data_IF_016365573988
#
_entry.id   IF_016365573988
#
_cell.length_a   1.000
_cell.length_b   1.000
_cell.length_c   1.000
_cell.angle_alpha   90.00
_cell.angle_beta   90.00
_cell.angle_gamma   90.00
#
_symmetry.space_group_name_H-M   'P 1'
#
loop_
_entity.id
_entity.type
_entity.pdbx_description
1 polymer ?
#
# COMPACT_ATOMS: atom_id res chain seq x y z
N UNK A 1 2.47 -9.97 17.56
CA UNK A 1 1.49 -10.79 16.91
C UNK A 1 2.28 -10.97 15.63
N UNK A 2 2.02 -11.39 14.41
CA UNK A 2 2.92 -11.43 13.37
C UNK A 2 2.34 -10.64 12.18
N UNK A 3 2.99 -9.28 12.13
CA UNK A 3 2.20 -8.68 11.23
C UNK A 3 3.12 -8.58 9.87
N UNK A 4 2.39 -8.02 9.16
CA UNK A 4 2.99 -8.36 7.80
C UNK A 4 2.97 -7.11 7.30
N UNK A 5 3.43 -6.33 6.23
CA UNK A 5 4.27 -4.79 5.89
C UNK A 5 3.88 -5.49 4.15
N UNK A 6 2.95 -5.00 3.29
CA UNK A 6 2.75 -5.34 2.22
C UNK A 6 3.91 -4.04 1.05
N UNK A 7 4.57 -4.83 0.36
CA UNK A 7 5.31 -3.74 -0.77
C UNK A 7 4.74 -4.22 -2.54
N UNK A 8 4.59 -3.12 -2.65
CA UNK A 8 4.34 -3.01 -4.53
C UNK A 8 4.74 -2.24 -5.33
N UNK A 9 5.27 -2.43 -6.22
CA UNK A 9 5.88 -1.98 -7.14
C UNK A 9 5.80 -1.68 -8.38
N UNK A 10 6.29 -0.87 -9.36
CA UNK A 10 5.79 -0.56 -10.90
C UNK A 10 3.83 -0.59 -11.21
N UNK A 11 3.77 -0.85 -12.74
CA UNK A 11 2.51 -0.45 -12.33
C UNK A 11 1.83 -1.43 -12.26
N UNK A 12 2.11 -2.93 -13.15
CA UNK A 12 1.59 -4.56 -12.36
C UNK A 12 1.06 -4.82 -11.14
N UNK A 13 2.53 -4.60 -10.23
CA UNK A 13 2.17 -4.34 -9.05
C UNK A 13 1.04 -3.82 -8.07
N UNK A 14 0.80 -2.41 -8.62
CA UNK A 14 0.35 -1.45 -8.11
C UNK A 14 -1.32 -1.86 -8.40
N UNK A 15 -1.43 -2.51 -9.68
CA UNK A 15 -2.56 -2.55 -9.86
C UNK A 15 -3.16 -4.05 -9.16
N UNK A 16 -2.58 -5.34 -9.27
CA UNK A 16 -2.22 -6.69 -8.43
C UNK A 16 -2.83 -5.77 -6.69
N UNK A 17 -1.93 -5.31 -6.23
CA UNK A 17 -2.24 -4.57 -5.06
C UNK A 17 -3.34 -4.10 -4.47
N UNK A 18 -3.87 -3.02 -5.71
CA UNK A 18 -4.87 -2.26 -5.38
C UNK A 18 -6.20 -3.22 -5.48
N UNK A 19 -6.31 -4.57 -6.52
CA UNK A 19 -7.45 -5.67 -6.30
C UNK A 19 -7.25 -6.50 -5.27
N UNK A 20 -5.75 -6.78 -4.42
CA UNK A 20 -5.89 -7.56 -3.74
C UNK A 20 -6.49 -6.91 -2.34
N UNK A 21 -6.26 -5.45 -2.09
CA UNK A 21 -6.58 -4.65 -0.90
C UNK A 21 -8.20 -4.53 -1.10
N UNK A 22 -8.37 -4.16 -2.32
CA UNK A 22 -10.11 -4.17 -2.52
C UNK A 22 -10.58 -5.55 -2.54
N UNK A 23 -10.09 -7.01 -2.24
CA UNK A 23 -11.01 -8.54 -1.69
C UNK A 23 -10.72 -8.18 -0.32
N UNK A 24 -9.42 -8.25 -0.14
CA UNK A 24 -9.47 -8.60 1.40
C UNK A 24 -10.44 -7.28 2.33
N UNK A 25 -10.24 -6.50 1.67
CA UNK A 25 -11.20 -5.22 2.76
C UNK A 25 -12.69 -5.78 2.99
N UNK A 26 -13.10 -5.90 1.51
CA UNK A 26 -14.56 -6.90 1.39
C UNK A 26 -14.88 -8.02 2.49
N UNK A 27 -13.72 -8.84 2.63
CA UNK A 27 -13.76 -9.96 3.44
C UNK A 27 -13.67 -10.08 5.15
N UNK A 28 -12.89 -8.64 5.34
CA UNK A 28 -12.63 -8.11 6.45
C UNK A 28 -14.04 -6.92 7.07
N UNK A 29 -14.86 -7.03 5.99
CA UNK A 29 -16.04 -5.84 6.10
C UNK A 29 -15.41 -4.65 6.46
N UNK A 30 -14.28 -4.07 5.67
CA UNK A 30 -13.68 -2.40 5.91
C UNK A 30 -14.19 -2.31 4.90
N UNK A 31 -14.80 -0.42 4.81
CA UNK A 31 -15.26 0.35 3.57
C UNK A 31 -13.99 0.76 3.10
N UNK A 32 -14.61 1.81 2.18
CA UNK A 32 -13.59 2.72 1.67
C UNK A 32 -12.81 3.59 2.58
N UNK A 33 -13.69 3.66 3.62
CA UNK A 33 -13.18 4.89 4.56
C UNK A 33 -12.06 4.15 5.78
N UNK A 34 -12.04 2.90 5.76
CA UNK A 34 -11.45 2.01 6.71
C UNK A 34 -12.67 1.88 8.01
N UNK A 35 -13.44 2.03 8.04
CA UNK A 35 -14.77 1.50 8.85
C UNK A 35 -15.21 0.21 9.11
N UNK A 36 -14.98 -0.64 9.71
CA UNK A 36 -15.57 -1.87 10.10
C UNK A 36 -17.30 -1.62 10.12
N UNK A 37 -17.60 -2.64 8.84
CA UNK A 37 -18.93 -2.60 8.75
C UNK A 37 -19.81 -4.27 8.48
N UNK A 38 -18.60 -5.03 8.99
CA UNK A 38 -18.94 -6.78 8.91
C UNK A 38 -19.67 -7.00 10.12
N UNK A 39 -20.74 -8.11 10.00
CA UNK A 39 -20.92 -8.72 10.81
C UNK A 39 -20.80 -10.23 11.53
N UNK A 40 -19.04 -10.47 11.45
CA UNK A 40 -19.16 -11.96 12.06
C UNK A 40 -17.23 -11.33 13.09
N UNK A 41 -17.33 -11.45 13.93
CA UNK A 41 -16.55 -11.36 15.12
C UNK A 41 -14.64 -11.77 14.58
N UNK A 42 -15.29 -13.11 13.78
CA UNK A 42 -13.92 -13.66 13.52
C UNK A 42 -13.28 -12.75 12.07
N UNK A 43 -13.76 -11.66 11.39
CA UNK A 43 -13.21 -10.65 10.31
C UNK A 43 -12.47 -10.04 11.12
N UNK A 44 -12.23 -9.80 12.73
CA UNK A 44 -11.63 -8.58 13.42
C UNK A 44 -10.53 -9.24 14.23
N UNK A 45 -10.40 -10.59 14.40
CA UNK A 45 -9.63 -11.28 15.29
C UNK A 45 -8.30 -11.33 14.97
N UNK A 46 -8.11 -11.37 13.26
CA UNK A 46 -6.57 -11.21 12.83
C UNK A 46 -6.24 -9.79 12.23
N UNK A 47 -7.39 -9.31 12.01
CA UNK A 47 -7.17 -7.71 10.91
C UNK A 47 -5.63 -7.26 11.23
N UNK A 48 -4.95 -7.10 12.27
CA UNK A 48 -3.52 -6.55 12.78
C UNK A 48 -2.77 -7.36 11.76
N UNK A 49 -2.91 -8.62 11.16
CA UNK A 49 -2.22 -8.89 10.51
C UNK A 49 -1.59 -7.93 9.35
N UNK A 50 -2.54 -7.41 8.82
CA UNK A 50 -2.43 -6.34 7.07
C UNK A 50 -3.49 -4.87 7.76
N UNK A 51 -3.41 -4.82 8.81
CA UNK A 51 -3.71 -3.42 8.76
C UNK A 51 -3.45 -2.93 10.28
N UNK A 52 -3.60 -1.74 10.04
CA UNK A 52 -3.24 -0.99 11.25
C UNK A 52 -4.29 -0.30 12.16
N UNK A 53 -4.44 -0.41 13.76
CA UNK A 53 -5.86 0.02 13.44
C UNK A 53 -5.36 1.80 14.79
N UNK A 54 -5.88 2.75 13.63
CA UNK A 54 -6.23 4.03 13.96
C UNK A 54 -7.10 4.66 14.72
N UNK A 55 -6.58 5.76 15.28
CA UNK A 55 -7.61 6.99 15.69
C UNK A 55 -9.33 6.64 15.36
N UNK A 56 -10.36 6.23 15.77
CA UNK A 56 -11.86 6.46 15.57
C UNK A 56 -12.26 5.02 14.90
N UNK A 57 -11.23 3.92 15.18
CA UNK A 57 -11.90 3.00 14.80
C UNK A 57 -11.33 2.43 13.46
N UNK A 58 -10.41 3.45 12.50
CA UNK A 58 -9.96 3.04 11.14
C UNK A 58 -9.25 2.36 11.38
N UNK A 59 -9.31 1.33 10.13
CA UNK A 59 -8.44 0.09 9.92
C UNK A 59 -7.57 0.74 8.57
N UNK A 60 -6.28 1.03 8.50
CA UNK A 60 -5.52 1.38 7.61
C UNK A 60 -4.87 0.14 7.26
N UNK A 61 -4.17 0.08 5.77
CA UNK A 61 -3.09 -0.99 5.63
C UNK A 61 -2.06 -0.66 5.56
N UNK A 62 -1.23 -1.73 5.89
CA UNK A 62 0.15 -1.66 6.25
C UNK A 62 1.00 -2.13 4.91
N UNK A 63 0.87 -1.21 3.76
CA UNK A 63 0.75 -1.44 2.46
C UNK A 63 2.08 -0.02 2.10
N UNK A 64 2.80 -0.34 1.03
CA UNK A 64 4.08 0.94 0.44
C UNK A 64 3.96 0.53 -0.64
N UNK A 65 3.80 1.83 -1.56
CA UNK A 65 2.95 1.76 -2.81
C UNK A 65 4.69 2.82 -3.72
N UNK A 66 5.27 1.84 -4.46
CA UNK A 66 6.54 2.68 -4.83
C UNK A 66 5.98 2.02 -6.71
N UNK A 67 6.26 3.24 -7.15
CA UNK A 67 6.51 4.02 -8.43
C UNK A 67 7.57 4.45 -9.16
N UNK A 68 8.21 4.53 -10.01
CA UNK A 68 8.97 5.39 -10.41
C UNK A 68 8.26 6.83 -11.39
N UNK A 69 7.13 6.16 -12.21
CA UNK A 69 5.97 6.86 -12.39
C UNK A 69 5.33 7.69 -11.69
N UNK A 70 4.67 8.90 -11.60
CA UNK A 70 3.53 9.69 -10.86
C UNK A 70 2.20 9.01 -11.09
N UNK A 71 2.32 8.66 -12.79
CA UNK A 71 0.80 8.20 -13.35
C UNK A 71 -0.31 7.23 -12.47
N UNK A 72 0.69 6.04 -12.01
CA UNK A 72 -0.06 4.88 -11.60
C UNK A 72 -0.08 5.28 -10.34
N UNK A 73 0.40 6.36 -9.46
CA UNK A 73 -0.30 6.50 -8.04
C UNK A 73 -1.68 7.45 -7.92
N UNK A 74 -1.74 8.09 -9.14
CA UNK A 74 -2.97 8.85 -9.21
C UNK A 74 -4.35 7.85 -9.88
N UNK A 75 -3.53 6.42 -10.57
CA UNK A 75 -4.89 5.87 -10.99
C UNK A 75 -5.25 4.86 -9.24
N UNK A 76 -4.09 4.77 -8.65
CA UNK A 76 -4.49 4.14 -7.49
C UNK A 76 -4.84 4.49 -6.55
N UNK A 77 -5.24 6.25 -6.45
CA UNK A 77 -5.63 7.12 -5.32
C UNK A 77 -6.97 7.25 -5.91
N UNK A 78 -7.48 7.16 -7.57
CA UNK A 78 -8.67 7.24 -7.96
C UNK A 78 -10.08 5.97 -7.75
N UNK A 79 -8.98 5.12 -7.62
CA UNK A 79 -9.37 3.88 -7.21
C UNK A 79 -10.72 3.73 -6.28
N UNK A 80 -11.34 2.42 -5.89
CA UNK A 80 -12.33 2.42 -5.33
C UNK A 80 -12.26 2.89 -3.46
N UNK A 81 -10.86 1.94 -3.11
CA UNK A 81 -10.61 2.18 -1.75
C UNK A 81 -8.90 2.63 -1.85
N UNK A 82 -8.86 4.00 -3.21
CA UNK A 82 -7.42 4.72 -2.73
C UNK A 82 -7.05 5.61 -2.06
N UNK A 83 -8.41 5.87 -0.84
CA UNK A 83 -8.47 6.64 0.07
C UNK A 83 -8.12 6.06 1.49
N UNK A 84 -8.30 4.47 1.47
CA UNK A 84 -7.78 3.94 2.65
C UNK A 84 -6.00 3.73 2.78
N UNK A 85 -5.28 4.16 1.86
CA UNK A 85 -4.22 4.05 1.94
C UNK A 85 -3.65 4.94 2.42
N UNK A 86 -2.22 5.10 3.55
CA UNK A 86 -1.68 6.37 3.96
C UNK A 86 -1.16 7.27 2.94
N UNK A 87 -0.92 8.34 2.83
CA UNK A 87 -0.47 9.38 1.62
C UNK A 87 1.05 9.35 1.84
N UNK A 88 1.42 9.09 3.13
CA UNK A 88 2.85 9.02 3.86
C UNK A 88 3.73 7.63 2.99
N UNK A 89 2.71 7.12 2.28
CA UNK A 89 3.06 5.77 2.01
C UNK A 89 3.19 5.62 0.66
N UNK A 90 3.21 6.34 -0.17
CA UNK A 90 3.14 6.59 -1.39
C UNK A 90 4.58 7.01 -1.67
N UNK A 91 5.57 6.33 -2.01
CA UNK A 91 6.88 6.75 -2.71
C UNK A 91 6.89 6.82 -4.51
N UNK A 92 6.86 7.58 -4.82
CA UNK A 92 7.02 7.83 -6.76
C UNK A 92 8.58 9.13 -7.04
N UNK A 93 8.80 8.33 -7.93
CA UNK A 93 9.51 9.06 -8.87
C UNK A 93 9.27 10.36 -10.08
N UNK A 94 9.94 10.80 -10.49
CA UNK A 94 9.61 11.86 -11.67
C UNK A 94 10.05 11.84 -13.05
N UNK A 95 10.05 9.83 -13.26
CA UNK A 95 10.93 9.03 -14.53
C UNK A 95 10.72 7.98 -14.12
N UNK A 96 10.74 7.41 -15.98
CA UNK A 96 10.25 5.70 -15.78
C UNK A 96 11.33 5.02 -15.90
N UNK A 97 11.51 3.62 -15.52
CA UNK A 97 12.56 2.67 -15.92
C UNK A 97 12.27 2.34 -17.24
N UNK A 98 11.21 2.47 -18.20
CA UNK A 98 11.06 2.03 -19.45
C UNK A 98 10.85 0.84 -20.30
N UNK A 99 11.11 0.21 -19.09
CA UNK A 99 10.76 -1.60 -19.36
C UNK A 99 12.57 -2.19 -19.32
N UNK A 100 13.35 -0.79 -18.91
CA UNK A 100 15.00 -1.02 -18.89
C UNK A 100 15.03 -1.70 -17.51
N UNK A 101 15.33 -2.86 -16.79
CA UNK A 101 15.89 -3.30 -16.09
C UNK A 101 17.30 -2.55 -15.32
N UNK A 102 17.96 -2.15 -16.31
CA UNK A 102 19.10 -1.40 -15.55
C UNK A 102 18.83 -0.17 -14.78
N UNK A 103 18.18 0.47 -15.35
CA UNK A 103 17.66 1.49 -15.57
C UNK A 103 16.89 1.68 -13.96
N UNK A 104 16.04 0.25 -13.46
CA UNK A 104 15.13 0.49 -12.22
C UNK A 104 16.02 -0.33 -11.18
N UNK A 105 17.15 -0.48 -11.64
CA UNK A 105 17.88 -1.44 -10.27
C UNK A 105 19.64 -0.16 -10.26
N UNK A 106 19.96 0.19 -11.13
CA UNK A 106 21.09 0.84 -10.94
C UNK A 106 20.95 2.51 -10.79
N UNK A 107 20.30 3.22 -11.69
CA UNK A 107 20.25 4.54 -12.00
C UNK A 107 19.06 4.59 -11.02
N UNK A 108 17.58 4.94 -12.05
CA UNK A 108 16.80 6.11 -11.49
C UNK A 108 15.84 5.33 -9.92
N UNK A 109 15.93 3.59 -10.06
CA UNK A 109 15.11 3.10 -8.65
C UNK A 109 16.55 3.14 -7.74
N UNK A 110 17.52 3.49 -8.04
CA UNK A 110 18.82 3.43 -6.77
C UNK A 110 18.37 5.37 -6.37
N UNK A 111 18.24 5.90 -7.25
CA UNK A 111 17.76 7.43 -6.34
C UNK A 111 16.49 7.43 -5.57
N UNK A 112 15.61 6.27 -5.67
CA UNK A 112 14.36 6.48 -5.11
C UNK A 112 14.30 5.38 -3.98
N UNK A 113 15.22 4.16 -4.06
CA UNK A 113 15.17 3.18 -3.10
C UNK A 113 15.32 3.61 -1.53
N UNK A 114 16.41 4.37 -1.07
CA UNK A 114 16.26 5.23 0.22
C UNK A 114 15.30 5.71 0.55
N UNK A 115 14.39 6.55 -0.70
CA UNK A 115 13.12 6.78 0.58
C UNK A 115 11.89 6.28 0.83
N UNK A 116 11.99 4.80 -0.09
CA UNK A 116 11.25 3.40 0.35
C UNK A 116 11.80 2.73 1.65
N UNK A 117 13.04 2.70 1.81
CA UNK A 117 13.53 1.92 2.98
C UNK A 117 13.04 3.04 4.27
N UNK A 118 13.25 3.79 4.08
CA UNK A 118 12.37 4.87 5.45
C UNK A 118 11.62 4.75 5.78
N UNK A 119 10.03 4.37 4.48
CA UNK A 119 9.19 4.31 5.02
C UNK A 119 8.64 2.66 5.38
N UNK A 120 9.20 2.05 4.98
CA UNK A 120 9.46 0.51 5.28
C UNK A 120 10.26 0.15 6.43
N UNK A 121 11.26 1.26 7.25
CA UNK A 121 11.31 0.42 8.59
C UNK A 121 10.43 1.98 9.53
N UNK A 122 9.74 2.57 9.25
CA UNK A 122 8.63 3.27 10.08
C UNK A 122 7.37 2.28 10.07
N UNK A 123 7.08 1.71 8.52
CA UNK A 123 6.28 0.54 8.89
C UNK A 123 6.15 -0.52 9.85
N UNK A 124 7.73 -1.04 9.99
CA UNK A 124 8.24 -1.80 10.87
C UNK A 124 8.69 -1.59 12.23
N UNK A 125 8.53 -0.54 12.52
CA UNK A 125 8.58 0.09 14.02
C UNK A 125 7.47 0.41 14.34
N UNK A 126 6.12 0.05 13.65
CA UNK A 126 4.72 1.18 14.39
C UNK A 126 4.12 -0.53 14.75
#
# INVERSE_FOLDING_TARGET
MREIVHIQAGQCGNQIGAKFWEVISDEHGIDPTGSYHGDSELQLERINVYYNEAAGNKYVPRAILVDLEPGTMDSVRSGPFGQIFRPDNFVFGQSGAGNNWAKGHYTEGAELVDSVLDVVRKESES
#
